data_IF_387038662826
#
_entry.id   IF_387038662826
#
_cell.length_a   1.000
_cell.length_b   1.000
_cell.length_c   1.000
_cell.angle_alpha   90.00
_cell.angle_beta   90.00
_cell.angle_gamma   90.00
#
_symmetry.space_group_name_H-M   'P 1'
#
loop_
_entity.id
_entity.type
_entity.pdbx_description
1 polymer ?
#
# COMPACT_ATOMS: atom_id res chain seq x y z
N UNK A 1 1.34 -0.37 2.39
CA UNK A 1 1.05 -1.98 2.05
C UNK A 1 2.02 -1.97 3.85
N UNK A 2 1.37 -3.15 4.38
CA UNK A 2 1.50 -3.37 5.60
C UNK A 2 2.02 -5.37 5.45
N UNK A 3 2.96 -5.33 6.25
CA UNK A 3 3.49 -6.76 6.21
C UNK A 3 4.14 -7.12 7.54
N UNK A 4 3.74 -8.05 8.17
CA UNK A 4 3.74 -8.83 9.62
C UNK A 4 2.65 -7.91 10.23
N UNK A 5 3.56 -6.92 10.75
CA UNK A 5 2.96 -6.03 12.01
C UNK A 5 3.90 -4.56 11.33
N UNK A 6 4.22 -4.56 10.39
CA UNK A 6 5.12 -3.66 9.84
C UNK A 6 4.59 -2.73 8.23
N UNK A 7 4.20 -1.45 8.69
CA UNK A 7 4.11 -0.90 7.61
C UNK A 7 5.47 -0.63 6.77
N UNK A 8 5.14 -0.67 5.31
CA UNK A 8 6.27 -0.28 4.39
C UNK A 8 6.65 1.39 4.44
N UNK A 9 5.64 1.63 3.38
CA UNK A 9 5.88 2.77 3.10
C UNK A 9 4.12 3.43 2.53
N UNK A 10 4.77 4.83 2.17
CA UNK A 10 3.03 5.22 1.21
C UNK A 10 3.75 5.55 -0.23
N UNK A 11 2.26 5.13 -1.11
CA UNK A 11 3.07 5.24 -2.47
C UNK A 11 1.68 6.28 -3.01
N UNK A 12 2.17 7.64 -3.47
CA UNK A 12 1.40 8.85 -4.01
C UNK A 12 1.28 7.88 -5.77
N UNK A 13 -0.14 7.49 -6.25
CA UNK A 13 -0.48 7.32 -7.39
C UNK A 13 -0.72 8.39 -8.05
N UNK A 14 -0.48 8.48 -9.69
CA UNK A 14 -1.06 9.46 -10.58
C UNK A 14 -1.57 9.09 -11.90
N UNK A 15 -2.47 9.19 -12.08
CA UNK A 15 -2.95 8.42 -13.33
C UNK A 15 -2.54 9.60 -14.33
N UNK A 16 -2.00 9.26 -15.44
CA UNK A 16 -1.67 9.91 -16.88
C UNK A 16 -2.61 10.12 -17.87
N UNK A 17 -4.19 9.53 -17.56
CA UNK A 17 -5.82 9.68 -17.93
C UNK A 17 -6.68 9.69 -17.22
N UNK A 18 -6.68 11.13 -16.39
CA UNK A 18 -7.94 11.85 -15.90
C UNK A 18 -7.84 11.30 -14.64
N UNK A 19 -8.33 9.77 -14.81
CA UNK A 19 -8.44 9.50 -13.29
C UNK A 19 -7.82 8.27 -13.17
N UNK A 20 -7.76 7.51 -11.95
CA UNK A 20 -7.35 5.81 -12.19
C UNK A 20 -8.91 4.61 -12.15
N UNK A 21 -8.18 4.07 -13.36
CA UNK A 21 -9.22 3.35 -13.92
C UNK A 21 -8.53 1.89 -13.65
N UNK A 22 -9.00 0.96 -14.52
CA UNK A 22 -8.33 -0.58 -14.08
C UNK A 22 -7.35 -0.18 -15.41
N UNK A 23 -7.06 -0.12 -16.50
CA UNK A 23 -6.18 0.29 -17.16
C UNK A 23 -4.85 0.94 -16.18
N UNK A 24 -4.92 2.34 -15.54
CA UNK A 24 -4.08 2.98 -15.04
C UNK A 24 -3.23 1.88 -14.02
N UNK A 25 -4.49 1.02 -13.46
CA UNK A 25 -3.70 -0.17 -12.49
C UNK A 25 -2.52 -0.89 -12.94
N UNK A 26 -3.13 -1.15 -14.53
CA UNK A 26 -2.72 -2.57 -14.85
C UNK A 26 -2.10 -2.31 -16.16
N UNK A 27 -1.45 -1.25 -16.82
CA UNK A 27 -0.78 -1.01 -17.56
C UNK A 27 0.16 0.06 -17.58
N UNK A 28 1.17 -0.31 -17.80
CA UNK A 28 2.39 0.31 -17.88
C UNK A 28 2.35 1.56 -18.59
N UNK A 29 2.75 2.88 -17.93
CA UNK A 29 2.58 4.51 -18.96
C UNK A 29 1.06 5.13 -18.29
N UNK A 30 -0.07 4.18 -17.90
CA UNK A 30 -1.18 4.90 -17.87
C UNK A 30 -1.41 5.67 -16.25
N UNK A 31 -0.28 5.11 -15.54
CA UNK A 31 0.02 5.57 -13.44
C UNK A 31 1.25 5.66 -13.67
N UNK A 32 2.13 6.55 -12.96
CA UNK A 32 3.25 6.96 -12.58
C UNK A 32 2.96 6.16 -10.91
N UNK A 33 3.47 5.74 -10.03
CA UNK A 33 4.60 5.86 -8.38
C UNK A 33 5.00 6.41 -8.12
N UNK A 34 4.52 7.23 -7.33
CA UNK A 34 6.16 7.65 -6.43
C UNK A 34 6.00 7.42 -4.93
N UNK A 35 7.25 6.69 -4.40
CA UNK A 35 7.65 5.68 -3.75
C UNK A 35 8.84 6.71 -3.04
N UNK A 36 8.87 6.98 -1.88
CA UNK A 36 7.88 7.43 -1.08
C UNK A 36 6.96 9.06 -1.34
N UNK A 37 5.67 8.72 -1.15
CA UNK A 37 4.81 9.63 -1.42
C UNK A 37 5.69 11.17 -1.12
N UNK A 38 5.09 12.32 -1.96
CA UNK A 38 5.66 13.59 -1.43
C UNK A 38 4.89 14.30 -0.32
N UNK A 39 4.35 13.27 1.15
CA UNK A 39 3.71 14.27 1.68
C UNK A 39 4.40 14.77 2.91
N UNK A 40 3.72 15.73 3.81
CA UNK A 40 4.47 16.53 4.91
C UNK A 40 4.97 15.28 5.73
N UNK A 41 6.12 15.28 6.09
CA UNK A 41 6.26 14.05 7.69
C UNK A 41 5.15 13.72 8.14
N UNK A 42 4.40 14.59 8.87
CA UNK A 42 3.60 13.92 9.90
C UNK A 42 2.48 13.46 9.15
N UNK A 43 1.77 14.09 8.08
CA UNK A 43 1.11 13.10 6.71
C UNK A 43 1.37 11.70 6.78
N UNK A 44 2.58 11.64 6.20
CA UNK A 44 3.25 10.50 6.07
C UNK A 44 2.95 9.19 7.01
N UNK A 45 3.32 9.88 8.65
CA UNK A 45 3.18 9.16 9.49
C UNK A 45 1.99 8.70 9.73
N UNK A 46 1.01 9.41 9.63
CA UNK A 46 -0.36 9.16 9.76
C UNK A 46 -1.16 8.10 9.19
N UNK A 47 -0.64 8.07 7.75
CA UNK A 47 -0.81 7.17 6.74
C UNK A 47 -0.40 6.00 6.87
N UNK A 48 1.23 5.76 7.64
CA UNK A 48 1.35 4.79 7.72
C UNK A 48 0.96 4.07 9.16
N UNK A 49 0.31 4.78 10.09
CA UNK A 49 0.08 4.29 11.25
C UNK A 49 -1.70 4.42 11.30
N UNK A 50 -1.89 4.68 10.45
CA UNK A 50 -3.32 4.49 10.12
C UNK A 50 -3.85 3.26 9.11
N UNK A 51 -3.22 3.24 8.20
CA UNK A 51 -2.84 1.53 7.60
C UNK A 51 -2.67 0.84 8.67
N UNK A 52 -1.34 0.51 9.67
CA UNK A 52 -1.36 -0.42 9.95
C UNK A 52 -2.07 -0.55 11.28
N UNK A 53 -3.14 0.39 11.70
CA UNK A 53 -4.05 0.20 12.63
C UNK A 53 -5.54 -0.21 12.44
N UNK A 54 -5.54 -0.29 11.16
CA UNK A 54 -6.75 -1.00 10.19
C UNK A 54 -5.97 -2.49 10.09
N UNK A 55 -5.04 -3.12 9.96
CA UNK A 55 -4.43 -4.27 9.66
C UNK A 55 -4.85 -5.03 11.19
N UNK A 56 -4.17 -4.53 12.01
CA UNK A 56 -4.57 -4.92 13.26
C UNK A 56 -5.96 -5.07 13.36
N UNK A 57 -7.14 -4.29 13.04
CA UNK A 57 -8.04 -4.27 14.12
C UNK A 57 -9.09 -5.09 12.89
N UNK A 58 -8.52 -5.25 11.72
CA UNK A 58 -9.40 -6.38 10.60
C UNK A 58 -8.67 -7.70 11.02
N UNK A 59 -7.45 -8.31 11.95
CA UNK A 59 -7.00 -9.34 12.11
C UNK A 59 -6.07 -10.13 11.05
N UNK A 60 -5.32 -9.07 9.86
CA UNK A 60 -4.78 -9.40 8.98
C UNK A 60 -3.78 -10.11 9.59
N UNK A 61 -3.55 -11.26 8.41
CA UNK A 61 -2.30 -11.97 8.19
C UNK A 61 -1.54 -11.53 7.03
N UNK A 62 -0.22 -11.58 7.61
CA UNK A 62 0.86 -11.41 6.36
C UNK A 62 0.82 -10.08 6.01
N UNK A 63 0.11 -9.83 4.78
CA UNK A 63 0.27 -8.62 3.80
C UNK A 63 -1.20 -7.99 3.79
N UNK A 64 -1.50 -6.72 3.91
CA UNK A 64 -2.60 -5.86 3.49
C UNK A 64 -2.06 -5.01 2.80
N UNK A 65 -3.07 -4.04 1.72
CA UNK A 65 -2.61 -2.92 1.17
C UNK A 65 -4.03 -1.99 1.45
N UNK A 66 -3.87 -0.98 2.35
CA UNK A 66 -4.77 -0.02 2.37
C UNK A 66 -4.74 1.15 1.08
N UNK A 67 -5.77 1.39 0.92
CA UNK A 67 -5.92 2.57 0.00
C UNK A 67 -6.68 4.04 0.47
N UNK A 68 -6.05 4.79 0.02
CA UNK A 68 -6.59 6.25 0.37
C UNK A 68 -6.57 7.21 -0.32
N UNK A 69 -7.83 8.40 -0.04
CA UNK A 69 -7.73 9.52 -0.89
C UNK A 69 -7.25 10.72 -0.16
N UNK A 70 -6.71 11.18 -0.62
CA UNK A 70 -6.22 12.31 0.42
C UNK A 70 -7.26 14.25 -0.08
N UNK A 71 -7.49 15.14 0.39
CA UNK A 71 -8.04 15.86 0.20
C UNK A 71 -7.08 17.19 0.49
N UNK A 72 -6.00 17.63 -0.21
CA UNK A 72 -5.34 18.59 0.17
C UNK A 72 -5.99 19.65 0.58
N UNK A 73 -6.79 20.38 0.64
CA UNK A 73 -7.51 21.28 0.83
C UNK A 73 -8.20 21.53 2.57
N UNK A 74 -7.99 19.83 3.33
CA UNK A 74 -8.29 19.60 4.15
C UNK A 74 -7.12 19.48 5.38
N UNK A 75 -5.92 19.39 4.77
CA UNK A 75 -4.90 19.48 5.72
C UNK A 75 -4.74 17.91 5.69
N UNK A 76 -4.70 17.63 7.16
CA UNK A 76 -4.50 16.13 7.76
C UNK A 76 -6.01 15.42 8.13
N UNK A 77 -7.18 16.73 8.00
CA UNK A 77 -8.35 16.17 8.05
C UNK A 77 -8.58 15.68 6.73
N UNK A 78 -7.84 15.71 5.80
CA UNK A 78 -8.31 14.82 4.38
C UNK A 78 -7.87 13.98 3.98
N UNK A 79 -7.47 13.23 5.04
CA UNK A 79 -6.95 11.96 4.36
C UNK A 79 -8.20 10.71 4.89
N UNK A 80 -8.43 10.11 4.25
CA UNK A 80 -10.07 9.24 3.82
C UNK A 80 -8.87 7.81 3.44
N UNK A 81 -9.39 6.73 4.22
CA UNK A 81 -8.99 5.76 4.21
C UNK A 81 -10.16 4.80 3.34
N UNK A 82 -10.50 4.02 2.61
CA UNK A 82 -11.55 3.89 1.68
C UNK A 82 -11.77 2.48 1.71
N UNK A 83 -10.29 1.63 1.64
CA UNK A 83 -10.29 -0.14 1.69
C UNK A 83 -9.21 -0.58 2.25
N UNK A 84 -9.12 -2.01 2.54
CA UNK A 84 -8.08 -2.53 3.04
C UNK A 84 -8.23 -3.83 1.89
N UNK A 85 -7.43 -4.07 1.48
CA UNK A 85 -7.48 -5.37 0.73
C UNK A 85 -6.18 -6.38 0.98
N UNK A 86 -6.86 -7.52 1.42
CA UNK A 86 -6.47 -8.78 2.00
C UNK A 86 -5.34 -9.84 1.30
N UNK A 87 -5.74 -9.45 -0.33
CA UNK A 87 -5.42 -10.16 -1.76
C UNK A 87 -4.61 -9.16 -2.44
N UNK A 88 -3.32 -8.44 -2.38
CA UNK A 88 -3.25 -7.53 -2.79
C UNK A 88 -2.27 -8.17 -4.39
N UNK A 89 -2.58 -7.54 -5.25
CA UNK A 89 -1.79 -7.62 -6.28
C UNK A 89 -0.08 -7.99 -5.74
N UNK A 90 0.50 -9.19 -6.71
CA UNK A 90 1.56 -9.46 -7.01
C UNK A 90 2.81 -9.56 -8.11
N UNK A 91 2.40 -8.89 -9.21
CA UNK A 91 2.61 -8.30 -10.12
C UNK A 91 3.72 -7.63 -10.01
N UNK A 92 5.22 -7.43 -11.44
CA UNK A 92 5.52 -6.53 -11.41
C UNK A 92 5.11 -5.18 -11.17
N UNK A 93 4.05 -4.67 -11.50
CA UNK A 93 3.06 -3.42 -11.53
C UNK A 93 2.95 -3.08 -10.07
N UNK A 94 2.48 -4.15 -9.09
CA UNK A 94 1.84 -3.97 -8.12
C UNK A 94 2.84 -3.14 -6.99
N UNK A 95 1.71 -2.83 -5.78
CA UNK A 95 2.06 -1.63 -5.22
C UNK A 95 3.09 -2.55 -4.18
N UNK A 96 2.74 -3.42 -3.75
CA UNK A 96 3.37 -4.23 -2.35
C UNK A 96 4.55 -4.98 -2.72
N UNK A 97 4.92 -5.53 -3.97
CA UNK A 97 6.24 -5.80 -4.53
C UNK A 97 7.64 -4.72 -4.19
N UNK A 98 6.87 -3.02 -4.91
CA UNK A 98 7.02 -2.05 -5.18
C UNK A 98 7.83 -1.53 -3.69
N UNK A 99 6.72 -1.44 -2.71
CA UNK A 99 7.13 -0.75 -1.63
C UNK A 99 7.70 -1.97 -0.49
N UNK A 100 7.90 -3.00 -1.16
CA UNK A 100 8.97 -4.00 -0.64
C UNK A 100 10.40 -4.07 -0.83
N UNK A 101 10.51 -3.78 -2.38
CA UNK A 101 11.90 -3.03 -2.73
C UNK A 101 12.18 -2.07 -2.52
N UNK A 102 11.67 -1.34 -2.42
CA UNK A 102 12.10 0.45 -1.73
C UNK A 102 12.83 0.14 -0.30
N UNK A 103 12.07 -0.61 0.81
CA UNK A 103 12.56 -0.89 2.22
C UNK A 103 13.71 -2.09 2.04
N UNK A 104 13.91 -2.50 0.95
CA UNK A 104 15.24 -3.55 0.78
C UNK A 104 14.71 -4.64 0.82
N UNK A 105 13.63 -5.45 0.48
CA UNK A 105 12.72 -6.72 0.60
C UNK A 105 12.67 -7.26 -0.72
N UNK A 106 13.76 -7.82 -1.30
CA UNK A 106 13.20 -8.60 -2.87
C UNK A 106 12.08 -9.27 -2.70
N UNK A 107 11.58 -9.39 -3.58
CA UNK A 107 10.59 -10.09 -4.12
C UNK A 107 10.47 -11.71 -4.00
N UNK A 108 11.78 -12.80 -4.11
CA UNK A 108 11.73 -13.75 -3.04
C UNK A 108 12.12 -13.83 -1.73
N UNK A 109 12.51 -12.71 -1.20
CA UNK A 109 12.12 -12.86 0.23
C UNK A 109 10.49 -12.48 1.02
N UNK A 110 10.40 -11.72 -0.15
CA UNK A 110 8.45 -11.32 0.31
C UNK A 110 8.12 -12.46 0.10
N UNK A 111 8.42 -13.00 -0.71
CA UNK A 111 7.41 -14.28 -1.12
C UNK A 111 7.55 -15.89 -0.16
N UNK A 112 8.63 -15.47 0.53
CA UNK A 112 9.22 -16.27 1.29
C UNK A 112 8.47 -16.17 2.87
N UNK A 113 8.31 -15.16 3.13
CA UNK A 113 7.40 -14.12 4.09
C UNK A 113 6.58 -14.38 4.30
N UNK A 114 5.44 -14.70 3.08
CA UNK A 114 4.02 -14.81 2.81
C UNK A 114 3.80 -16.00 3.49
N UNK A 115 4.63 -17.10 2.66
CA UNK A 115 4.52 -18.58 2.70
C UNK A 115 4.85 -18.91 4.38
N UNK A 116 5.38 -18.23 5.03
CA UNK A 116 5.90 -18.55 6.81
C UNK A 116 4.69 -18.19 7.52
N UNK A 117 3.86 -17.69 6.80
CA UNK A 117 3.34 -16.77 7.71
C UNK A 117 1.66 -17.61 7.41
N UNK A 118 1.74 -18.46 6.18
CA UNK A 118 0.59 -18.89 5.64
C UNK A 118 -0.06 -20.11 6.92
N UNK A 119 -1.46 -19.96 6.45
CA UNK A 119 -1.96 -21.65 7.37
C UNK A 119 -3.85 -21.00 7.65
N UNK A 120 -4.20 -22.06 8.09
CA UNK A 120 -5.37 -22.33 8.37
C UNK A 120 -5.82 -21.42 9.60
N UNK A 121 -6.92 -20.99 9.45
CA UNK A 121 -7.41 -20.15 10.63
C UNK A 121 -8.91 -21.01 11.09
N UNK A 122 -8.51 -22.96 11.43
CA UNK A 122 -9.62 -23.33 11.67
C UNK A 122 -9.08 -23.68 13.57
#
# INVERSE_FOLDING_TARGET
>A
AVLGEEALAVTEIRPNVGFYDYRAKYTEGFASHLVPAPLSPDLYEQVLETALAAHRALACRGVSRADFRLDPTQGEDGLYLLEVNTQPGMTPLSLVPEQAAWRGIPFPDLVERLLEWARCDM
#
